data_IF_858143905545
#
_entry.id   IF_858143905545
#
_cell.length_a   1.000
_cell.length_b   1.000
_cell.length_c   1.000
_cell.angle_alpha   90.00
_cell.angle_beta   90.00
_cell.angle_gamma   90.00
#
_symmetry.space_group_name_H-M   'P 1'
#
loop_
_entity.id
_entity.type
_entity.pdbx_description
1 polymer ?
#
# COMPACT_ATOMS: atom_id res chain seq x y z
N UNK A 1 -0.67 -4.68 9.20
CA UNK A 1 -0.91 -4.66 7.58
C UNK A 1 0.25 -5.77 7.14
N UNK A 2 0.56 -6.65 6.50
CA UNK A 2 0.62 -8.02 6.09
C UNK A 2 1.02 -8.65 7.23
N UNK A 3 1.55 -8.37 8.40
CA UNK A 3 2.07 -9.14 9.20
C UNK A 3 0.54 -9.34 10.03
N UNK A 4 -0.65 -8.37 10.27
CA UNK A 4 -1.81 -9.24 10.71
C UNK A 4 -2.73 -9.73 9.61
N UNK A 5 -2.59 -9.91 8.40
CA UNK A 5 -3.33 -10.54 7.78
C UNK A 5 -2.34 -11.77 7.70
N UNK A 6 -1.17 -11.88 7.32
CA UNK A 6 -0.76 -13.59 7.63
C UNK A 6 -1.02 -14.10 9.17
N UNK A 7 -0.70 -13.29 10.18
CA UNK A 7 -1.18 -13.81 11.58
C UNK A 7 -2.92 -13.93 11.69
N UNK A 8 -3.42 -13.72 11.11
CA UNK A 8 -4.41 -14.09 10.97
C UNK A 8 -4.68 -15.05 10.32
N UNK A 9 -4.30 -15.24 9.33
CA UNK A 9 -4.16 -17.03 8.65
C UNK A 9 -3.44 -18.14 9.25
N UNK A 10 -2.53 -17.56 10.50
CA UNK A 10 -1.46 -18.39 11.08
C UNK A 10 -1.83 -18.48 11.98
N UNK A 11 -3.16 -17.43 13.47
CA UNK A 11 -3.64 -17.98 14.36
C UNK A 11 -4.28 -19.45 14.45
N UNK A 12 -4.60 -19.77 13.39
CA UNK A 12 -5.77 -21.16 12.93
C UNK A 12 -4.82 -22.36 13.08
N UNK A 13 -3.49 -22.15 13.25
CA UNK A 13 -2.41 -23.52 13.45
C UNK A 13 -1.10 -22.91 14.30
N UNK A 14 -0.54 -23.80 15.64
CA UNK A 14 0.58 -23.14 15.86
C UNK A 14 1.43 -23.94 15.17
N UNK A 15 1.93 -24.86 14.25
CA UNK A 15 2.83 -24.97 13.18
C UNK A 15 2.76 -24.34 12.02
N UNK A 16 2.00 -23.08 12.09
CA UNK A 16 2.48 -22.20 10.62
C UNK A 16 3.14 -21.15 10.82
N UNK A 17 3.90 -21.10 12.31
CA UNK A 17 5.00 -19.90 12.54
C UNK A 17 6.14 -20.27 11.77
N UNK A 18 6.55 -21.41 11.26
CA UNK A 18 7.80 -21.90 10.25
C UNK A 18 7.47 -21.20 8.79
N UNK A 19 5.93 -21.65 8.40
CA UNK A 19 5.73 -21.04 7.09
C UNK A 19 6.20 -19.62 6.75
N UNK A 20 6.09 -18.57 7.93
CA UNK A 20 6.24 -17.26 7.38
C UNK A 20 7.75 -16.64 6.71
N UNK A 21 8.68 -17.50 7.01
CA UNK A 21 9.87 -17.24 6.58
C UNK A 21 9.79 -17.43 5.10
N UNK A 22 9.69 -19.10 4.62
CA UNK A 22 9.67 -19.13 3.43
C UNK A 22 8.49 -18.47 2.59
N UNK A 23 7.22 -18.07 3.48
CA UNK A 23 6.48 -17.19 2.17
C UNK A 23 6.95 -15.78 2.01
N UNK A 24 7.57 -15.43 3.36
CA UNK A 24 8.38 -14.41 3.09
C UNK A 24 9.66 -14.26 1.80
N UNK A 25 10.22 -15.38 1.16
CA UNK A 25 10.63 -15.93 0.71
C UNK A 25 10.47 -15.93 -0.72
N UNK A 26 9.41 -16.32 -0.80
CA UNK A 26 7.82 -15.91 -2.18
C UNK A 26 7.92 -14.73 -2.53
N UNK A 27 7.48 -13.92 -1.21
CA UNK A 27 6.81 -12.94 -1.74
C UNK A 27 8.29 -11.72 -2.49
N UNK A 28 9.81 -12.17 -1.67
CA UNK A 28 10.61 -11.23 -2.46
C UNK A 28 10.84 -11.74 -3.45
N UNK A 29 10.75 -12.59 -3.86
CA UNK A 29 11.21 -13.71 -5.11
C UNK A 29 10.26 -13.16 -6.26
N UNK A 30 9.05 -12.94 -6.24
CA UNK A 30 7.67 -12.25 -6.82
C UNK A 30 7.99 -11.06 -6.82
N UNK A 31 8.31 -10.15 -5.85
CA UNK A 31 8.58 -8.40 -6.31
C UNK A 31 9.99 -8.34 -7.05
N UNK A 32 10.91 -9.20 -6.69
CA UNK A 32 12.09 -9.01 -7.94
C UNK A 32 11.65 -9.10 -9.19
N UNK A 33 10.61 -10.12 -9.66
CA UNK A 33 10.32 -10.46 -11.10
C UNK A 33 9.40 -9.45 -11.42
N UNK A 34 8.69 -8.90 -10.54
CA UNK A 34 7.42 -8.07 -10.73
C UNK A 34 8.37 -6.24 -11.27
N UNK A 35 9.31 -6.47 -10.62
CA UNK A 35 10.06 -5.34 -10.28
C UNK A 35 10.93 -5.21 -11.79
N UNK A 36 11.57 -6.28 -12.32
CA UNK A 36 12.04 -6.39 -13.45
C UNK A 36 11.18 -6.44 -14.89
N UNK A 37 9.77 -7.13 -14.45
CA UNK A 37 9.01 -6.97 -15.43
C UNK A 37 8.20 -5.09 -15.57
N UNK A 38 7.99 -4.64 -14.62
CA UNK A 38 7.75 -2.89 -14.69
C UNK A 38 9.11 -2.28 -15.26
N UNK A 39 10.46 -2.72 -14.85
CA UNK A 39 11.35 -2.45 -15.34
C UNK A 39 11.34 -2.18 -16.97
N UNK A 40 10.90 -3.36 -17.81
CA UNK A 40 10.87 -3.85 -18.97
C UNK A 40 9.67 -3.06 -19.26
N UNK A 41 8.47 -2.83 -18.93
CA UNK A 41 7.41 -1.92 -19.39
C UNK A 41 7.58 -0.18 -19.61
N UNK A 42 8.41 0.22 -18.65
CA UNK A 42 8.61 1.41 -18.75
C UNK A 42 9.80 1.90 -20.12
N UNK A 43 10.75 0.83 -20.51
CA UNK A 43 11.75 1.30 -21.26
C UNK A 43 10.68 0.95 -22.98
N UNK A 44 9.57 0.10 -23.06
CA UNK A 44 8.99 0.12 -23.72
C UNK A 44 7.68 0.94 -24.05
N UNK A 45 7.20 1.47 -23.02
CA UNK A 45 6.47 2.56 -22.74
C UNK A 45 7.07 4.00 -22.45
N UNK A 46 8.17 4.48 -22.78
CA UNK A 46 8.92 5.81 -22.55
C UNK A 46 7.41 7.07 -22.17
N UNK A 47 6.42 6.88 -23.35
CA UNK A 47 5.39 8.13 -23.30
C UNK A 47 4.60 8.04 -21.88
N UNK A 48 4.25 7.03 -21.20
CA UNK A 48 3.78 6.74 -20.01
C UNK A 48 2.26 5.99 -20.70
N UNK A 49 1.41 5.84 -19.44
CA UNK A 49 -0.05 5.55 -19.68
C UNK A 49 -0.41 4.48 -18.81
N UNK A 50 0.40 3.54 -18.02
CA UNK A 50 -0.13 2.62 -17.22
C UNK A 50 -0.62 1.22 -17.64
N UNK A 51 -1.06 0.98 -16.67
CA UNK A 51 -1.58 -1.09 -16.91
C UNK A 51 -2.54 -0.64 -18.05
N UNK A 52 -3.59 0.52 -17.83
CA UNK A 52 -4.80 0.79 -19.02
C UNK A 52 -4.10 0.75 -20.49
N UNK A 53 -3.37 1.91 -20.84
CA UNK A 53 -2.80 2.14 -21.68
C UNK A 53 -1.85 0.71 -22.37
N UNK A 54 -1.40 0.32 -21.74
CA UNK A 54 -0.59 -1.02 -22.39
C UNK A 54 -1.48 -2.55 -22.40
N UNK A 55 -2.51 -2.26 -21.46
CA UNK A 55 -3.46 -3.55 -22.13
C UNK A 55 -4.51 -2.93 -22.84
N UNK A 56 -4.80 -2.18 -23.68
CA UNK A 56 -5.68 -1.62 -24.93
C UNK A 56 -4.65 -1.45 -25.56
N UNK A 57 -3.31 -1.52 -26.09
CA UNK A 57 -3.16 -0.92 -27.09
C UNK A 57 -2.37 -2.72 -27.54
N UNK A 58 -2.24 -4.20 -26.72
CA UNK A 58 -1.67 -5.12 -26.74
C UNK A 58 -3.22 -5.97 -27.26
N UNK A 59 -3.86 -5.80 -26.17
CA UNK A 59 -4.88 -6.61 -26.12
C UNK A 59 -6.70 -6.67 -26.27
N UNK A 60 -6.25 -5.00 -26.83
CA UNK A 60 -7.57 -4.13 -27.20
C UNK A 60 -8.44 -3.62 -26.26
N UNK A 61 -9.52 -2.60 -26.79
CA UNK A 61 -10.55 -2.05 -25.62
C UNK A 61 -10.82 -2.39 -24.54
N UNK A 62 -11.44 -4.19 -24.50
CA UNK A 62 -12.17 -4.51 -23.09
C UNK A 62 -11.16 -5.20 -22.65
N UNK A 63 -9.63 -5.59 -22.84
CA UNK A 63 -9.01 -6.26 -21.51
C UNK A 63 -8.17 -4.53 -20.97
N UNK A 64 -8.41 -3.31 -21.69
CA UNK A 64 -8.15 -1.91 -21.38
C UNK A 64 -9.26 -1.37 -20.28
N UNK A 65 -10.26 -1.29 -20.47
CA UNK A 65 -11.20 -1.45 -19.80
C UNK A 65 -11.50 -1.84 -18.17
N UNK A 66 -11.12 -3.24 -18.30
CA UNK A 66 -10.83 -4.63 -17.17
C UNK A 66 -9.68 -3.86 -16.43
N UNK A 67 -8.20 -3.40 -17.03
CA UNK A 67 -7.65 -2.62 -16.19
C UNK A 67 -7.60 -1.66 -15.34
N UNK A 68 -8.34 -0.81 -16.15
CA UNK A 68 -8.87 0.91 -15.96
C UNK A 68 -9.64 0.25 -14.78
N UNK A 69 -10.84 0.04 -15.04
CA UNK A 69 -11.97 -1.05 -13.77
C UNK A 69 -11.29 -1.52 -12.24
N UNK A 70 -10.22 -2.28 -12.95
CA UNK A 70 -9.41 -2.87 -11.74
C UNK A 70 -8.26 -1.63 -10.99
N UNK A 71 -8.09 -0.67 -11.92
CA UNK A 71 -7.21 0.77 -11.31
C UNK A 71 -8.18 1.12 -10.28
N UNK A 72 -9.47 1.87 -10.56
CA UNK A 72 -9.83 2.71 -9.72
C UNK A 72 -10.30 1.73 -8.51
N UNK A 73 -10.60 0.76 -8.50
CA UNK A 73 -11.11 -0.38 -7.29
C UNK A 73 -9.52 -0.50 -6.12
N UNK A 74 -8.53 -0.50 -7.14
CA UNK A 74 -7.23 -0.09 -6.28
C UNK A 74 -6.99 1.10 -5.38
N UNK A 75 -7.08 2.13 -6.58
CA UNK A 75 -7.31 3.19 -5.72
C UNK A 75 -8.17 3.64 -4.12
N UNK A 76 -9.64 3.49 -4.71
CA UNK A 76 -10.29 3.21 -3.70
C UNK A 76 -10.01 2.31 -2.24
N UNK A 77 -9.61 1.39 -2.73
CA UNK A 77 -8.90 0.23 -1.96
C UNK A 77 -7.42 0.41 -1.13
N UNK A 78 -6.70 1.51 -1.75
CA UNK A 78 -5.93 1.59 -0.80
C UNK A 78 -5.62 2.38 0.07
N UNK A 79 -6.81 3.52 -0.58
CA UNK A 79 -6.69 4.73 0.35
C UNK A 79 -7.85 4.73 1.56
N UNK A 80 -8.89 3.39 1.49
CA UNK A 80 -9.50 2.68 2.82
C UNK A 80 -8.29 1.91 3.57
N UNK A 81 -7.61 1.20 3.04
CA UNK A 81 -6.50 0.08 3.95
C UNK A 81 -5.52 0.66 4.68
N UNK A 82 -5.12 2.23 3.62
CA UNK A 82 -4.03 2.35 4.83
C UNK A 82 -4.65 3.82 5.25
N UNK A 83 -5.93 4.44 5.18
CA UNK A 83 -6.47 5.30 6.70
C UNK A 83 -6.73 4.14 8.09
N UNK A 84 -7.66 2.94 7.63
CA UNK A 84 -7.82 2.06 8.33
C UNK A 84 -6.58 1.44 9.29
N UNK A 85 -5.55 1.20 8.78
CA UNK A 85 -4.19 0.71 9.10
C UNK A 85 -3.98 1.91 10.05
N UNK A 86 -3.68 3.03 9.47
CA UNK A 86 -2.74 4.36 10.25
C UNK A 86 -3.71 4.70 11.14
N UNK A 87 -5.40 4.37 11.50
CA UNK A 87 -5.81 4.48 13.04
C UNK A 87 -5.97 3.36 13.77
N UNK A 88 -5.53 2.17 12.93
CA UNK A 88 -5.42 1.01 14.64
C UNK A 88 -3.72 1.68 14.98
N UNK A 89 -3.17 1.79 14.44
CA UNK A 89 -1.56 2.20 14.85
C UNK A 89 -2.12 3.27 15.92
N UNK A 90 -2.68 4.79 15.71
CA UNK A 90 -3.27 5.26 16.36
C UNK A 90 -3.75 5.03 17.57
N UNK A 91 -4.79 3.97 17.89
CA UNK A 91 -5.79 3.65 18.24
C UNK A 91 -4.95 2.43 19.16
N UNK A 92 -3.64 1.74 19.17
CA UNK A 92 -3.27 0.64 19.70
C UNK A 92 -2.24 1.75 20.45
N UNK A 93 -1.36 3.00 19.99
CA UNK A 93 -0.65 3.99 21.02
C UNK A 93 -1.66 4.14 22.29
N UNK A 94 -2.91 4.41 22.20
CA UNK A 94 -3.90 5.28 22.52
C UNK A 94 -5.42 4.55 23.14
N UNK A 95 -5.38 3.40 23.60
CA UNK A 95 -6.44 2.46 23.75
C UNK A 95 -7.98 3.44 24.13
N UNK A 96 -7.93 4.70 24.76
CA UNK A 96 -9.42 4.88 24.93
C UNK A 96 -10.09 5.02 23.99
N UNK A 97 -9.43 5.43 22.61
CA UNK A 97 -9.95 5.92 21.01
C UNK A 97 -10.37 5.00 20.59
N UNK A 98 -10.59 3.81 20.61
CA UNK A 98 -10.24 2.24 20.40
C UNK A 98 -12.25 2.26 20.01
N UNK A 99 -12.89 2.86 20.61
CA UNK A 99 -13.85 2.79 20.52
C UNK A 99 -14.65 3.64 19.73
N UNK A 100 -14.14 5.10 18.98
CA UNK A 100 -14.13 5.67 17.82
C UNK A 100 -13.42 5.64 16.78
N UNK A 101 -13.01 4.72 16.10
CA UNK A 101 -11.99 3.71 15.31
C UNK A 101 -12.04 4.29 14.11
N UNK A 102 -13.66 3.95 13.86
CA UNK A 102 -14.36 4.38 12.62
C UNK A 102 -14.71 5.68 11.95
N UNK A 103 -14.65 6.66 13.56
CA UNK A 103 -14.83 8.39 13.42
C UNK A 103 -13.59 9.01 13.08
N UNK A 104 -12.56 8.44 13.47
CA UNK A 104 -11.22 9.01 13.34
C UNK A 104 -10.91 8.57 11.74
N UNK A 105 -10.75 7.25 11.34
CA UNK A 105 -10.82 7.01 10.06
C UNK A 105 -11.52 7.92 8.79
N UNK A 106 -12.90 8.39 9.13
CA UNK A 106 -13.52 9.23 8.19
C UNK A 106 -13.11 10.22 8.40
N UNK A 107 -12.92 10.70 9.44
CA UNK A 107 -12.77 12.30 9.97
C UNK A 107 -10.66 12.42 9.24
N UNK A 108 -9.96 11.18 8.91
CA UNK A 108 -8.32 11.08 8.31
C UNK A 108 -8.86 11.25 6.92
N UNK A 109 -10.10 10.58 6.11
CA UNK A 109 -10.28 10.28 4.73
C UNK A 109 -10.58 11.97 4.64
N UNK A 110 -11.80 12.72 5.22
CA UNK A 110 -12.35 13.75 4.73
C UNK A 110 -10.77 14.90 4.83
N UNK A 111 -10.06 15.00 6.00
CA UNK A 111 -9.05 15.85 6.10
C UNK A 111 -8.20 15.78 4.97
N UNK A 112 -7.67 14.59 4.56
CA UNK A 112 -6.95 13.86 3.22
C UNK A 112 -7.67 14.34 1.87
N UNK A 113 -8.63 14.53 1.84
CA UNK A 113 -9.30 15.05 0.61
C UNK A 113 -9.60 16.44 0.71
N UNK A 114 -9.47 17.00 1.64
CA UNK A 114 -9.49 18.28 1.89
C UNK A 114 -8.33 19.08 1.47
N UNK A 115 -7.35 18.36 1.93
CA UNK A 115 -5.93 19.00 1.35
C UNK A 115 -5.63 18.63 0.31
N UNK A 116 -6.18 17.64 -0.20
CA UNK A 116 -5.46 17.34 -2.04
C UNK A 116 -6.75 18.20 -2.77
N UNK A 117 -8.11 18.67 -2.49
CA UNK A 117 -8.85 19.55 -2.98
C UNK A 117 -8.14 20.97 -2.91
N UNK A 118 -7.69 21.32 -1.99
CA UNK A 118 -6.76 22.39 -1.50
C UNK A 118 -5.70 23.20 -2.49
N UNK A 119 -5.44 22.04 -3.09
CA UNK A 119 -4.03 21.72 -4.31
C UNK A 119 -2.75 22.12 -3.20
N UNK A 120 -2.62 21.34 -2.75
CA UNK A 120 -1.13 21.09 -1.86
C UNK A 120 -0.41 20.07 -2.36
N UNK A 121 -0.67 19.82 -3.39
CA UNK A 121 0.32 18.50 -4.33
C UNK A 121 1.69 19.57 -4.80
N UNK A 122 1.31 20.87 -4.68
CA UNK A 122 2.75 21.71 -5.55
C UNK A 122 3.88 21.54 -4.31
N UNK A 123 3.25 21.06 -2.62
CA UNK A 123 4.69 20.92 -1.76
C UNK A 123 5.34 19.57 -1.43
N UNK A 124 5.30 18.16 -2.42
CA UNK A 124 5.27 17.22 -2.44
C UNK A 124 7.00 17.06 -1.48
N UNK A 125 7.82 18.02 -1.50
CA UNK A 125 8.97 17.61 -0.37
C UNK A 125 8.77 17.78 0.81
N UNK A 126 7.52 18.50 1.59
CA UNK A 126 7.11 18.38 2.84
C UNK A 126 6.45 16.70 3.36
N UNK A 127 6.19 15.67 2.39
CA UNK A 127 6.25 14.25 2.40
C UNK A 127 7.63 13.27 2.30
N UNK A 128 8.68 13.55 1.78
CA UNK A 128 9.74 13.33 2.02
C UNK A 128 10.49 13.23 3.15
N UNK A 129 9.90 14.28 3.98
CA UNK A 129 10.81 13.75 5.85
C UNK A 129 10.29 12.69 6.55
N UNK A 130 8.63 12.71 6.35
CA UNK A 130 8.33 11.37 7.13
C UNK A 130 8.56 9.96 6.85
N UNK A 131 9.01 10.60 5.60
CA UNK A 131 9.39 8.99 4.55
C UNK A 131 10.48 8.54 4.98
N UNK A 132 11.47 9.54 5.42
CA UNK A 132 12.49 8.87 5.12
C UNK A 132 13.23 8.63 7.04
N UNK A 133 12.23 9.40 7.44
CA UNK A 133 12.08 9.13 9.47
C UNK A 133 11.67 7.59 9.34
N UNK A 134 10.55 7.40 8.73
CA UNK A 134 10.11 6.67 9.10
C UNK A 134 10.90 4.98 8.94
N UNK A 135 11.65 5.43 7.53
CA UNK A 135 13.13 4.24 7.00
C UNK A 135 13.74 3.84 8.18
N UNK A 136 14.30 5.56 8.46
CA UNK A 136 15.32 5.21 9.66
C UNK A 136 15.47 4.58 10.55
N UNK A 137 13.85 4.77 11.48
CA UNK A 137 13.53 4.42 12.48
C UNK A 137 13.05 3.19 12.41
N UNK A 138 12.27 2.42 11.25
CA UNK A 138 12.57 0.76 10.97
C UNK A 138 13.85 0.21 10.90
N UNK A 139 14.93 0.52 10.39
CA UNK A 139 16.26 -0.02 9.94
C UNK A 139 16.73 0.21 11.11
N UNK A 140 16.72 0.79 12.14
CA UNK A 140 17.61 1.32 13.74
C UNK A 140 16.91 0.31 14.83
N UNK A 141 14.91 -0.18 14.50
CA UNK A 141 14.67 -0.70 15.50
C UNK A 141 14.99 -2.41 15.16
N UNK A 142 14.89 -2.74 14.02
CA UNK A 142 15.62 -4.42 13.28
C UNK A 142 17.18 -4.60 13.41
N UNK A 143 17.76 -3.37 13.06
CA UNK A 143 19.13 -3.50 13.57
C UNK A 143 19.55 -3.58 15.21
N UNK A 144 18.89 -2.99 15.77
CA UNK A 144 19.21 -2.87 17.33
C UNK A 144 18.11 -3.84 17.96
N UNK A 145 17.34 -3.96 17.79
CA UNK A 145 16.44 -4.34 18.28
C UNK A 145 16.30 -5.84 18.07
#
# INVERSE_FOLDING_TARGET
>A
GTEQITTALFVLSAAATWYAVPAAGIVLILLFAITMSYRQIIHAYPSGGGAYVVATQNWGTGAGLVAGGSLLVDYMLTVAVSVTSGTEAITSAIPSLRAHSVGISILIVLFIMTLNLRGLRESASFLTVPVYFFVIMIVALVGWG
#
